data_IF_706833022977
#
_entry.id   IF_706833022977
#
_cell.length_a   1.000
_cell.length_b   1.000
_cell.length_c   1.000
_cell.angle_alpha   90.00
_cell.angle_beta   90.00
_cell.angle_gamma   90.00
#
_symmetry.space_group_name_H-M   'P 1'
#
loop_
_entity.id
_entity.type
_entity.pdbx_description
1 polymer ?
#
# COMPACT_ATOMS: atom_id res chain seq x y z
N UNK A 1 -4.55 19.55 1.83
CA UNK A 1 -4.36 18.55 1.04
C UNK A 1 -2.97 18.17 1.32
N UNK A 2 -2.59 16.72 1.78
CA UNK A 2 -1.03 16.54 2.26
C UNK A 2 -0.73 16.51 0.56
N UNK A 3 -0.06 17.23 0.26
CA UNK A 3 0.88 17.25 -0.82
C UNK A 3 2.06 16.01 -1.10
N UNK A 4 2.57 15.91 0.31
CA UNK A 4 2.99 14.24 0.37
C UNK A 4 2.71 13.46 -0.05
N UNK A 5 1.78 12.87 0.39
CA UNK A 5 1.34 11.68 0.19
C UNK A 5 0.80 11.01 -1.43
N UNK A 6 0.45 12.60 -2.22
CA UNK A 6 -0.18 12.65 -4.53
C UNK A 6 1.65 12.67 -4.55
N UNK A 7 2.54 13.13 -4.19
CA UNK A 7 3.11 13.28 -4.99
C UNK A 7 5.02 12.75 -4.63
N UNK A 8 4.83 12.93 -3.02
CA UNK A 8 6.57 12.26 -2.91
C UNK A 8 6.42 10.82 -2.51
N UNK A 9 5.36 10.12 -2.20
CA UNK A 9 5.69 8.82 -2.49
C UNK A 9 5.56 8.55 -3.67
N UNK A 10 4.71 8.59 -4.65
CA UNK A 10 4.79 8.18 -6.38
C UNK A 10 6.50 8.91 -7.07
N UNK A 11 6.72 9.62 -6.48
CA UNK A 11 7.74 10.20 -7.09
C UNK A 11 8.89 9.43 -6.46
N UNK A 12 9.16 9.37 -5.43
CA UNK A 12 10.64 8.51 -4.53
C UNK A 12 10.18 6.55 -4.83
N UNK A 13 8.98 6.33 -5.06
CA UNK A 13 8.46 4.93 -5.54
C UNK A 13 9.03 4.79 -7.09
N UNK A 14 8.93 5.85 -7.60
CA UNK A 14 9.40 5.84 -9.23
C UNK A 14 10.69 5.97 -9.00
N UNK A 15 11.44 6.80 -8.54
CA UNK A 15 13.20 7.28 -8.51
C UNK A 15 13.43 5.91 -8.07
N UNK A 16 13.36 5.24 -7.42
CA UNK A 16 13.67 3.80 -6.85
C UNK A 16 13.97 2.29 -7.50
N UNK A 17 12.61 2.32 -8.56
CA UNK A 17 12.40 1.52 -9.65
C UNK A 17 12.99 2.21 -10.37
N UNK A 18 13.21 3.22 -11.18
CA UNK A 18 14.02 3.42 -12.09
C UNK A 18 15.82 3.28 -12.26
N UNK A 19 16.21 2.95 -10.80
CA UNK A 19 17.35 2.41 -11.04
C UNK A 19 17.74 1.18 -11.34
N UNK A 20 16.91 0.55 -11.68
CA UNK A 20 16.94 -0.90 -12.54
C UNK A 20 15.74 -1.39 -13.70
N UNK A 21 15.91 -2.23 -14.19
CA UNK A 21 14.72 -2.61 -15.57
C UNK A 21 13.66 -2.85 -14.66
N UNK A 22 12.37 -1.87 -15.08
CA UNK A 22 11.00 -1.96 -14.13
C UNK A 22 10.56 -3.40 -14.59
N UNK A 23 10.40 -4.10 -16.09
CA UNK A 23 9.95 -5.24 -16.19
C UNK A 23 11.11 -6.33 -15.43
N UNK A 24 12.13 -6.75 -15.33
CA UNK A 24 12.57 -7.46 -15.27
C UNK A 24 13.12 -7.55 -13.58
N UNK A 25 13.43 -6.53 -12.85
CA UNK A 25 13.68 -6.60 -11.87
C UNK A 25 12.91 -5.67 -10.53
N UNK A 26 12.61 -6.48 -9.16
CA UNK A 26 11.77 -5.93 -8.38
C UNK A 26 12.05 -4.51 -7.24
N UNK A 27 11.25 -3.57 -7.06
CA UNK A 27 12.32 -2.73 -6.89
C UNK A 27 12.35 -2.57 -5.05
N UNK A 28 11.99 -3.61 -4.69
CA UNK A 28 11.85 -3.95 -3.00
C UNK A 28 12.98 -4.18 -3.17
N UNK A 29 13.68 -5.28 -4.36
CA UNK A 29 15.19 -6.20 -4.23
C UNK A 29 16.14 -5.05 -4.30
N UNK A 30 16.01 -3.91 -5.79
CA UNK A 30 16.46 -2.79 -5.98
C UNK A 30 16.95 -1.68 -4.35
N UNK A 31 15.80 -1.49 -3.61
CA UNK A 31 15.74 -0.85 -2.86
C UNK A 31 16.35 -1.61 -1.54
N UNK A 32 16.92 -3.03 -1.63
CA UNK A 32 17.57 -3.32 -0.72
C UNK A 32 19.15 -3.71 -0.88
N UNK A 33 19.60 -3.00 -1.95
CA UNK A 33 21.04 -3.07 -2.26
C UNK A 33 21.54 -1.58 -1.32
N UNK A 34 22.59 -1.77 -0.82
CA UNK A 34 23.48 -1.53 0.47
C UNK A 34 23.36 0.32 -0.16
N UNK A 35 23.14 0.76 -1.51
CA UNK A 35 23.76 2.30 -1.82
C UNK A 35 22.14 2.80 -2.00
N UNK A 36 20.87 1.90 -1.39
CA UNK A 36 19.42 2.47 -2.30
C UNK A 36 18.96 1.95 -0.80
N UNK A 37 19.38 1.21 0.30
CA UNK A 37 18.36 0.79 1.53
C UNK A 37 18.26 2.32 2.62
N UNK A 38 18.72 3.33 2.62
CA UNK A 38 18.18 4.16 3.35
C UNK A 38 17.53 5.04 2.63
N UNK A 39 17.20 4.87 1.55
CA UNK A 39 15.98 6.05 0.98
C UNK A 39 14.76 4.56 0.68
N UNK A 40 15.23 3.53 0.62
CA UNK A 40 13.62 2.79 0.65
C UNK A 40 12.93 2.47 2.05
N UNK A 41 14.07 2.87 2.49
CA UNK A 41 13.86 2.72 4.54
C UNK A 41 12.42 3.76 4.56
N UNK A 42 13.15 4.57 3.92
CA UNK A 42 12.46 5.96 4.72
C UNK A 42 11.55 5.97 3.53
N UNK A 43 11.53 5.57 2.56
CA UNK A 43 10.45 5.04 1.63
C UNK A 43 9.09 4.61 2.18
N UNK A 44 9.65 3.48 2.60
CA UNK A 44 8.81 2.32 3.14
C UNK A 44 8.18 2.57 4.76
N UNK A 45 8.84 3.22 5.43
CA UNK A 45 7.98 4.16 6.95
C UNK A 45 7.16 4.98 6.28
N UNK A 46 7.27 5.95 5.05
CA UNK A 46 6.52 6.98 5.01
C UNK A 46 5.17 6.42 4.24
N UNK A 47 5.53 5.15 3.60
CA UNK A 47 4.30 4.89 2.76
C UNK A 47 3.39 3.86 3.94
N UNK A 48 3.81 3.33 4.95
CA UNK A 48 3.30 2.66 5.88
C UNK A 48 2.23 3.59 6.62
N UNK A 49 3.05 4.71 7.28
CA UNK A 49 2.17 5.67 7.63
C UNK A 49 1.04 6.31 7.33
N UNK A 50 1.53 6.53 5.71
CA UNK A 50 0.57 7.97 4.85
C UNK A 50 -0.44 6.34 4.84
N UNK A 51 -0.69 4.77 4.92
CA UNK A 51 -1.84 3.82 4.84
C UNK A 51 -2.59 4.34 6.11
N UNK A 52 -2.04 4.06 7.35
CA UNK A 52 -2.18 4.14 8.46
C UNK A 52 -2.97 5.71 8.92
N UNK A 53 -2.33 6.51 8.38
CA UNK A 53 -3.17 7.81 8.83
C UNK A 53 -4.40 8.25 7.67
N UNK A 54 -3.83 7.91 6.55
CA UNK A 54 -5.16 7.96 6.07
C UNK A 54 -6.29 7.01 5.88
N UNK A 55 -6.34 5.91 7.00
CA UNK A 55 -7.40 5.00 6.77
C UNK A 55 -7.79 5.37 8.60
N UNK A 56 -6.97 5.88 9.24
CA UNK A 56 -7.75 6.74 10.74
C UNK A 56 -7.99 7.65 10.18
N UNK A 57 -7.89 8.66 9.16
CA UNK A 57 -8.45 9.95 8.99
C UNK A 57 -10.06 9.86 8.40
N UNK A 58 -9.79 8.24 7.82
CA UNK A 58 -11.35 7.96 7.14
C UNK A 58 -12.26 7.58 8.59
N UNK A 59 -11.76 6.65 9.21
CA UNK A 59 -12.84 5.97 10.70
C UNK A 59 -13.32 7.64 11.48
N UNK A 60 -12.57 8.37 11.63
CA UNK A 60 -13.11 9.60 12.07
C UNK A 60 -13.66 10.86 11.43
N UNK A 61 -13.94 11.06 9.88
CA UNK A 61 -14.86 11.33 9.47
C UNK A 61 -15.66 11.05 9.14
N UNK A 62 -16.24 9.60 9.31
CA UNK A 62 -17.29 8.75 9.33
C UNK A 62 -18.00 8.78 10.90
N UNK A 63 -16.96 8.84 11.99
CA UNK A 63 -17.47 9.19 13.34
C UNK A 63 -17.44 7.67 13.67
N UNK A 64 -16.98 6.82 12.90
CA UNK A 64 -16.86 5.40 13.50
C UNK A 64 -15.10 4.77 13.80
N UNK A 65 -15.05 5.56 15.31
CA UNK A 65 -13.46 5.01 15.69
C UNK A 65 -13.76 3.88 16.58
N UNK A 66 -14.38 2.68 16.56
CA UNK A 66 -14.23 1.37 16.88
C UNK A 66 -12.74 1.11 17.41
N UNK A 67 -12.54 0.91 18.53
CA UNK A 67 -11.15 0.61 19.20
C UNK A 67 -10.57 -0.65 18.19
N UNK A 68 -11.37 -1.73 18.00
CA UNK A 68 -11.14 -2.87 17.27
C UNK A 68 -10.21 -2.25 15.85
N UNK A 69 -10.99 -1.21 15.03
CA UNK A 69 -10.35 -1.02 13.92
C UNK A 69 -9.17 -0.68 13.79
N UNK A 70 -9.17 0.32 14.87
CA UNK A 70 -8.17 1.50 15.17
C UNK A 70 -6.81 0.26 15.51
N UNK A 71 -6.99 -0.71 16.08
CA UNK A 71 -6.10 -1.89 16.67
C UNK A 71 -5.85 -2.49 15.62
N UNK A 72 -6.72 -3.01 14.47
CA UNK A 72 -6.14 -3.55 13.34
C UNK A 72 -5.81 -3.24 12.61
N UNK A 73 -6.12 -1.38 11.97
CA UNK A 73 -5.45 -0.56 11.44
C UNK A 73 -3.74 -0.48 11.35
N UNK A 74 -3.96 -0.61 12.65
CA UNK A 74 -2.12 -0.16 13.56
C UNK A 74 -1.01 -1.32 13.47
N UNK A 75 -2.16 -2.69 13.46
CA UNK A 75 -1.41 -3.74 13.18
C UNK A 75 -0.69 -4.00 12.29
N UNK A 76 -1.45 -3.47 11.18
CA UNK A 76 -1.39 -4.04 9.69
C UNK A 76 -0.27 -3.09 9.17
N UNK A 77 -0.27 -1.28 9.56
CA UNK A 77 0.84 -0.26 9.25
C UNK A 77 1.95 -0.73 9.94
N UNK A 78 2.06 -1.42 11.10
CA UNK A 78 3.27 -2.01 11.52
C UNK A 78 4.27 -3.09 11.03
N UNK A 79 2.91 -3.62 10.60
CA UNK A 79 3.66 -5.23 9.92
C UNK A 79 4.28 -4.32 8.57
N UNK A 80 3.09 -3.25 7.92
CA UNK A 80 3.91 -3.40 6.58
C UNK A 80 5.01 -2.48 6.79
N UNK A 81 5.72 -1.49 7.98
CA UNK A 81 6.56 -1.03 7.71
C UNK A 81 7.89 -1.68 8.14
N UNK A 82 7.45 -2.95 9.08
CA UNK A 82 8.64 -3.83 9.77
C UNK A 82 9.00 -4.56 8.25
N UNK A 83 7.70 -4.96 7.54
CA UNK A 83 8.29 -5.68 6.36
C UNK A 83 9.34 -5.37 5.32
N UNK A 84 9.14 -3.76 4.93
CA UNK A 84 10.33 -3.05 4.63
C UNK A 84 11.61 -3.28 5.10
N UNK A 85 11.71 -2.93 6.77
CA UNK A 85 13.07 -3.20 7.69
C UNK A 85 13.66 -4.53 7.20
N UNK A 86 12.66 -5.66 6.95
CA UNK A 86 13.56 -6.57 6.78
C UNK A 86 14.60 -6.92 5.64
N UNK A 87 15.01 -7.49 5.40
CA UNK A 87 16.56 -7.46 4.60
C UNK A 87 15.69 -8.88 3.07
N UNK A 88 15.58 -8.33 1.78
CA UNK A 88 15.27 -8.79 0.98
C UNK A 88 15.96 -9.16 0.12
N UNK A 89 17.04 -10.39 0.61
CA UNK A 89 18.01 -10.56 -0.07
C UNK A 89 18.30 -12.28 0.13
N UNK A 90 17.85 -13.02 -0.61
CA UNK A 90 17.80 -14.59 -0.43
C UNK A 90 19.53 -15.34 -0.57
N UNK A 91 20.26 -14.54 -0.82
CA UNK A 91 21.76 -14.93 -0.30
C UNK A 91 22.16 -14.71 0.57
N UNK A 92 21.74 -13.71 1.28
CA UNK A 92 22.20 -13.32 2.92
C UNK A 92 21.46 -13.92 3.97
N UNK A 93 19.79 -14.23 3.72
CA UNK A 93 19.03 -14.23 4.49
C UNK A 93 17.89 -14.90 3.64
N UNK A 94 17.43 -16.51 3.09
CA UNK A 94 16.07 -17.25 3.14
C UNK A 94 14.99 -16.60 3.84
N UNK A 95 15.30 -17.06 4.99
CA UNK A 95 14.28 -16.53 6.03
C UNK A 95 13.81 -15.50 6.04
N UNK A 96 14.57 -14.20 5.98
CA UNK A 96 14.29 -12.36 6.37
C UNK A 96 13.91 -12.52 4.96
N UNK A 97 13.92 -13.01 4.28
CA UNK A 97 13.88 -12.57 2.85
C UNK A 97 12.06 -13.37 2.63
N UNK A 98 11.70 -14.20 2.90
CA UNK A 98 10.04 -15.46 2.90
C UNK A 98 9.90 -14.46 3.83
N UNK A 99 9.87 -13.97 5.20
CA UNK A 99 9.19 -13.08 6.21
C UNK A 99 8.87 -11.80 5.22
N UNK A 100 10.02 -11.34 4.64
CA UNK A 100 9.51 -9.83 3.96
C UNK A 100 8.13 -9.98 2.84
N UNK A 101 8.35 -11.36 2.17
CA UNK A 101 6.99 -11.67 0.86
C UNK A 101 6.29 -12.40 2.09
N UNK A 102 6.08 -12.50 2.78
CA UNK A 102 4.76 -13.13 3.60
C UNK A 102 3.95 -12.14 4.42
N UNK A 103 4.91 -11.09 4.78
CA UNK A 103 4.55 -9.92 5.67
C UNK A 103 3.75 -9.18 4.50
N UNK A 104 4.61 -9.06 3.91
CA UNK A 104 4.14 -7.59 2.62
C UNK A 104 2.90 -8.23 1.88
N UNK A 105 2.73 -9.70 1.44
CA UNK A 105 1.18 -10.11 0.75
C UNK A 105 0.73 -9.62 2.10
N UNK A 106 0.53 -10.31 3.43
CA UNK A 106 -0.30 -10.18 4.43
C UNK A 106 -1.33 -8.70 4.39
N UNK A 107 -0.53 -8.25 4.80
CA UNK A 107 -0.66 -6.94 4.80
C UNK A 107 -1.52 -6.18 4.30
N UNK A 108 -0.70 -6.73 2.61
CA UNK A 108 -2.11 -6.02 1.73
C UNK A 108 -3.80 -6.35 1.65
N UNK A 109 -3.19 -7.68 1.46
CA UNK A 109 -4.59 -8.26 1.39
C UNK A 109 -5.44 -8.09 2.96
N UNK A 110 -4.90 -8.30 3.94
CA UNK A 110 -5.42 -7.99 5.20
C UNK A 110 -6.05 -6.40 5.35
N UNK A 111 -5.40 -5.66 4.77
CA UNK A 111 -6.00 -3.75 4.80
C UNK A 111 -6.80 -3.78 3.84
N UNK A 112 -6.91 -4.69 2.40
CA UNK A 112 -7.93 -4.57 1.08
C UNK A 112 -9.16 -5.30 1.87
N UNK A 113 -9.10 -6.46 2.49
CA UNK A 113 -10.42 -6.97 3.26
C UNK A 113 -10.78 -6.10 4.41
N UNK A 114 -9.93 -5.23 5.12
CA UNK A 114 -10.57 -4.62 5.92
C UNK A 114 -11.17 -3.43 5.63
N UNK A 115 -10.43 -2.83 4.57
CA UNK A 115 -11.02 -1.45 3.89
C UNK A 115 -12.65 -1.96 3.25
N UNK A 116 -13.15 -3.25 2.76
CA UNK A 116 -13.75 -3.15 2.36
C UNK A 116 -14.77 -3.76 3.02
N UNK A 117 -14.46 -4.53 4.16
CA UNK A 117 -15.61 -4.74 5.62
C UNK A 117 -16.17 -3.36 5.68
N UNK A 118 -15.09 -2.54 5.95
CA UNK A 118 -15.55 -1.40 7.11
C UNK A 118 -16.24 -0.73 5.63
N UNK A 119 -16.38 -0.40 4.51
CA UNK A 119 -17.03 0.73 3.64
C UNK A 119 -18.38 -0.49 3.54
N UNK A 120 -18.56 -1.89 3.80
CA UNK A 120 -19.51 -2.24 3.71
C UNK A 120 -20.40 -2.03 4.92
N UNK A 121 -19.58 -1.88 5.83
CA UNK A 121 -20.44 -1.42 7.47
C UNK A 121 -20.76 -0.14 7.91
N UNK A 122 -20.39 0.59 7.13
CA UNK A 122 -20.89 2.14 6.39
C UNK A 122 -22.09 2.48 5.88
N UNK A 123 -22.62 1.41 5.54
CA UNK A 123 -24.26 0.99 4.67
C UNK A 123 -24.32 2.51 3.78
N UNK A 124 -23.23 2.81 2.36
CA UNK A 124 -22.74 4.06 1.70
C UNK A 124 -22.55 2.84 0.63
N UNK A 125 -23.76 2.52 -0.09
CA UNK A 125 -23.54 1.63 -1.25
C UNK A 125 -22.83 2.28 -2.51
N UNK A 126 -22.68 3.11 -2.67
CA UNK A 126 -21.91 4.12 -3.66
C UNK A 126 -20.58 4.32 -3.12
N UNK A 127 -19.80 4.26 -1.97
CA UNK A 127 -18.66 4.43 -1.34
C UNK A 127 -18.22 2.82 -2.17
N UNK A 128 -19.31 1.65 -1.09
CA UNK A 128 -18.62 0.25 -1.17
C UNK A 128 -18.55 -0.27 -2.61
N UNK A 129 -19.18 0.10 -3.42
CA UNK A 129 -19.42 -0.31 -5.17
C UNK A 129 -18.26 0.28 -5.82
N UNK A 130 -17.47 1.83 -5.27
CA UNK A 130 -16.72 2.19 -5.99
C UNK A 130 -15.20 1.82 -5.32
N UNK A 131 -15.19 1.83 -4.37
CA UNK A 131 -14.25 0.67 -3.33
C UNK A 131 -14.00 -0.72 -3.86
N UNK A 132 -15.11 -1.33 -4.02
CA UNK A 132 -14.63 -2.54 -4.86
C UNK A 132 -14.83 -2.60 -6.50
N UNK A 133 -14.79 -2.04 -7.29
CA UNK A 133 -14.17 -1.44 -8.74
C UNK A 133 -13.22 -1.10 -8.54
N UNK A 134 -12.70 -0.57 -7.51
CA UNK A 134 -11.23 0.07 -7.37
C UNK A 134 -10.32 -1.12 -7.19
N UNK A 135 -10.68 -1.60 -6.59
CA UNK A 135 -9.79 -3.45 -5.86
C UNK A 135 -9.58 -4.30 -7.02
N UNK A 136 -10.71 -4.26 -7.71
CA UNK A 136 -10.80 -5.50 -8.89
C UNK A 136 -9.94 -4.70 -10.01
N UNK A 137 -9.68 -3.47 -10.27
CA UNK A 137 -9.02 -2.85 -11.27
C UNK A 137 -7.30 -2.90 -11.00
N UNK A 138 -7.29 -2.74 -9.41
CA UNK A 138 -6.51 -2.79 -8.90
C UNK A 138 -5.71 -4.48 -9.29
N UNK A 139 -6.10 -5.15 -8.89
CA UNK A 139 -6.29 -6.59 -8.96
C UNK A 139 -5.82 -7.42 -10.54
N UNK A 140 -6.88 -6.87 -11.36
CA UNK A 140 -6.69 -6.86 -12.64
C UNK A 140 -5.15 -6.25 -13.30
N UNK A 141 -5.23 -5.04 -13.05
CA UNK A 141 -3.78 -4.47 -13.67
C UNK A 141 -2.32 -4.95 -12.97
N UNK A 142 -2.69 -5.50 -11.75
CA UNK A 142 -1.47 -6.38 -11.19
C UNK A 142 -1.57 -7.69 -11.59
N UNK A 143 -2.46 -8.69 -12.00
CA UNK A 143 -2.38 -9.74 -12.22
C UNK A 143 -1.77 -9.47 -14.05
N UNK A 144 -2.57 -8.56 -14.79
CA UNK A 144 -2.13 -8.23 -16.39
C UNK A 144 -0.41 -8.14 -16.22
N UNK A 145 -0.19 -7.07 -15.24
CA UNK A 145 1.47 -7.01 -15.32
C UNK A 145 2.12 -8.19 -14.40
N UNK A 146 2.21 -9.01 -13.70
CA UNK A 146 2.53 -10.00 -13.87
C UNK A 146 2.52 -11.06 -15.55
N UNK A 147 1.42 -11.22 -15.89
CA UNK A 147 1.45 -12.36 -17.06
C UNK A 147 2.47 -11.69 -18.07
N UNK A 148 2.91 -10.80 -17.97
CA UNK A 148 4.01 -9.81 -19.14
C UNK A 148 5.11 -9.82 -18.53
N UNK A 149 5.51 -9.95 -17.30
CA UNK A 149 6.89 -10.11 -16.33
C UNK A 149 7.33 -11.49 -16.11
N UNK A 150 6.12 -12.44 -16.21
CA UNK A 150 6.72 -13.56 -15.78
C UNK A 150 6.71 -13.84 -14.25
N UNK A 151 7.30 -12.69 -13.49
CA UNK A 151 7.61 -12.32 -11.84
C UNK A 151 6.82 -10.89 -11.02
N UNK A 152 6.82 -10.65 -9.86
CA UNK A 152 6.66 -9.29 -8.98
C UNK A 152 7.44 -8.57 -9.58
N UNK A 153 7.17 -8.10 -10.85
CA UNK A 153 8.35 -6.21 -11.35
C UNK A 153 8.07 -5.85 -10.40
N UNK A 154 8.86 -4.36 -10.70
CA UNK A 154 9.14 -3.22 -10.30
C UNK A 154 7.91 -2.40 -10.43
N UNK A 155 6.91 -2.66 -11.93
CA UNK A 155 5.81 -2.42 -12.63
C UNK A 155 4.67 -2.80 -11.24
N UNK A 156 4.46 -4.13 -11.12
CA UNK A 156 3.73 -4.63 -10.16
C UNK A 156 3.17 -4.22 -8.56
N UNK A 157 5.17 -3.63 -8.54
CA UNK A 157 5.01 -3.35 -6.99
C UNK A 157 4.66 -1.30 -7.27
N UNK A 158 4.85 -0.86 -8.16
CA UNK A 158 4.93 0.77 -8.45
C UNK A 158 2.99 0.68 -8.38
N UNK A 159 2.27 0.05 -9.81
CA UNK A 159 1.13 -0.37 -9.52
C UNK A 159 0.12 -0.66 -7.63
N UNK A 160 0.55 -1.35 -7.57
CA UNK A 160 0.42 -1.50 -6.11
C UNK A 160 0.32 -0.69 -5.28
N UNK A 161 1.75 0.01 -4.80
CA UNK A 161 2.02 0.98 -3.76
C UNK A 161 1.05 2.36 -3.96
N UNK A 162 1.36 2.79 -5.10
CA UNK A 162 0.66 4.06 -5.68
C UNK A 162 -0.33 3.61 -6.13
N UNK A 163 -0.95 3.07 -6.42
CA UNK A 163 -2.44 3.07 -6.43
C UNK A 163 -3.28 3.13 -5.51
N UNK A 164 -2.90 2.03 -4.23
CA UNK A 164 -3.41 1.76 -2.90
C UNK A 164 -3.21 3.36 -2.30
N UNK A 165 -2.04 4.08 -2.15
CA UNK A 165 -1.71 5.54 -1.54
C UNK A 165 -2.84 6.32 -2.32
N UNK A 166 -2.63 6.93 -3.66
CA UNK A 166 -3.82 7.60 -4.30
C UNK A 166 -5.35 7.16 -4.02
N UNK A 167 -5.76 5.62 -4.03
CA UNK A 167 -7.04 5.89 -3.87
C UNK A 167 -7.49 5.92 -2.26
N UNK A 168 -6.36 5.38 -1.51
CA UNK A 168 -7.18 5.95 -0.51
C UNK A 168 -7.17 7.87 -0.07
N UNK A 169 -6.57 8.68 -1.05
CA UNK A 169 -6.48 9.91 -0.50
C UNK A 169 -7.81 10.38 -1.07
N UNK A 170 -8.26 9.88 -2.43
CA UNK A 170 -9.34 9.92 -3.28
C UNK A 170 -11.11 9.96 -2.47
N UNK A 171 -10.37 8.37 -1.35
CA UNK A 171 -11.60 7.93 -1.03
C UNK A 171 -11.79 8.89 0.35
N UNK A 172 -10.66 9.19 1.03
CA UNK A 172 -11.11 10.21 2.05
C UNK A 172 -11.81 11.83 1.29
N UNK A 173 -11.62 12.21 0.24
CA UNK A 173 -11.85 13.33 -0.41
C UNK A 173 -13.55 12.63 -0.69
N UNK A 174 -13.68 12.01 -1.33
CA UNK A 174 -15.05 11.41 -1.33
C UNK A 174 -16.05 11.09 0.06
N UNK A 175 -15.36 10.44 0.69
CA UNK A 175 -16.31 9.91 2.39
C UNK A 175 -16.43 11.58 2.97
N UNK A 176 -15.69 12.59 2.62
CA UNK A 176 -15.88 14.04 3.63
C UNK A 176 -17.27 14.47 2.38
N UNK A 177 -17.49 14.69 1.48
CA UNK A 177 -18.27 15.05 0.39
C UNK A 177 -19.42 14.76 0.73
N UNK A 178 -19.80 13.62 1.18
CA UNK A 178 -21.35 12.68 1.98
C UNK A 178 -21.62 12.83 2.96
N UNK A 179 -20.91 13.51 3.77
CA UNK A 179 -20.48 13.91 4.95
C UNK A 179 -21.06 15.09 5.61
N UNK A 180 -21.13 16.17 5.01
CA UNK A 180 -21.29 17.52 4.68
C UNK A 180 -21.86 18.12 3.46
N UNK A 181 -22.52 17.19 2.95
CA UNK A 181 -23.35 17.72 1.67
C UNK A 181 -24.61 16.94 1.48
#
# INVERSE_FOLDING_TARGET
MNITGLFLLPGLSIYIATRSHLLYENFTYVGNQSAYRPIFLTWGILLSMHMLVTFIALLKITHNQHASYILLVSILGILHGISYVLPYNKDTSLLASELHVYISIATFIGYILLLLLYMYRLHNFYLFITTVKAMITLLVAMFFSLMLTGDISSVVELINTNYMSIFMLYLLKKTKRYQYG
#
